data_IF_947814170779
#
_entry.id   IF_947814170779
#
_cell.length_a   1.000
_cell.length_b   1.000
_cell.length_c   1.000
_cell.angle_alpha   90.00
_cell.angle_beta   90.00
_cell.angle_gamma   90.00
#
_symmetry.space_group_name_H-M   'P 1'
#
loop_
_entity.id
_entity.type
_entity.pdbx_description
1 polymer ?
#
# COMPACT_ATOMS: atom_id res chain seq x y z
N UNK A 1 28.10 6.80 -23.72
CA UNK A 1 26.91 5.90 -23.52
C UNK A 1 26.84 4.60 -22.41
N UNK A 2 25.86 4.66 -21.47
CA UNK A 2 25.59 4.23 -20.23
C UNK A 2 25.21 3.04 -21.28
N UNK A 3 25.67 1.98 -20.74
CA UNK A 3 25.29 0.28 -20.86
C UNK A 3 24.30 0.49 -20.51
N UNK A 4 23.06 0.09 -20.68
CA UNK A 4 21.59 -0.41 -20.52
C UNK A 4 22.02 -1.45 -19.08
N UNK A 5 21.76 -1.57 -18.25
CA UNK A 5 21.79 -2.15 -16.86
C UNK A 5 21.36 -3.05 -16.87
N UNK A 6 21.95 -4.45 -17.39
CA UNK A 6 21.50 -5.66 -17.43
C UNK A 6 21.30 -6.15 -16.15
N UNK A 7 20.08 -6.94 -16.44
CA UNK A 7 18.67 -7.24 -14.76
C UNK A 7 19.91 -8.55 -14.04
N UNK A 8 20.22 -7.82 -12.74
CA UNK A 8 20.90 -9.39 -11.99
C UNK A 8 20.18 -10.44 -12.34
N UNK A 9 19.24 -10.86 -12.93
CA UNK A 9 18.76 -11.67 -13.13
C UNK A 9 17.32 -12.24 -12.35
N UNK A 10 17.72 -13.01 -10.90
CA UNK A 10 16.68 -12.61 -10.18
C UNK A 10 16.41 -11.99 -8.59
N UNK A 11 15.76 -11.86 -7.66
CA UNK A 11 15.74 -11.62 -6.36
C UNK A 11 14.43 -11.41 -5.66
N UNK A 12 14.77 -12.32 -4.57
CA UNK A 12 13.51 -11.72 -3.82
C UNK A 12 13.33 -11.12 -2.13
N UNK A 13 12.17 -10.99 -1.93
CA UNK A 13 11.75 -9.75 -0.88
C UNK A 13 10.99 -10.02 -0.08
N UNK A 14 10.62 -9.76 1.18
CA UNK A 14 9.52 -9.89 1.97
C UNK A 14 9.15 -8.48 2.69
N UNK A 15 7.70 -8.37 2.65
CA UNK A 15 6.99 -7.16 2.45
C UNK A 15 6.17 -7.36 3.84
N UNK A 16 6.14 -6.57 4.92
CA UNK A 16 4.55 -6.70 5.59
C UNK A 16 3.60 -6.10 5.93
N UNK A 17 2.57 -6.13 5.94
CA UNK A 17 1.26 -5.48 5.52
C UNK A 17 1.23 -4.72 6.46
N UNK A 18 0.40 -3.30 6.62
CA UNK A 18 0.29 -2.28 8.04
C UNK A 18 -1.23 -2.15 8.20
N UNK A 19 -1.80 -2.12 8.92
CA UNK A 19 -2.89 -1.32 9.46
C UNK A 19 -2.86 0.39 9.52
N UNK A 20 -3.51 0.64 8.87
CA UNK A 20 -3.94 2.28 9.15
C UNK A 20 -4.19 2.48 10.47
N UNK A 21 -4.15 3.56 11.34
CA UNK A 21 -4.82 3.95 12.35
C UNK A 21 -5.39 5.46 12.18
N UNK A 22 -4.54 5.77 11.16
CA UNK A 22 -4.74 7.08 10.50
C UNK A 22 -5.25 6.90 8.88
N UNK A 23 -7.06 6.81 9.03
CA UNK A 23 -6.99 5.74 7.25
C UNK A 23 -6.52 6.57 6.26
N UNK A 24 -6.38 5.83 5.20
CA UNK A 24 -6.43 6.29 3.63
C UNK A 24 -7.63 6.47 2.72
N UNK A 25 -8.23 6.99 2.85
CA UNK A 25 -9.52 7.55 2.39
C UNK A 25 -10.38 8.44 1.30
N UNK A 26 -9.98 8.31 -0.17
CA UNK A 26 -9.68 9.17 -0.96
C UNK A 26 -8.52 9.47 -1.88
N UNK A 27 -8.67 9.68 -3.31
CA UNK A 27 -7.14 10.03 -4.58
C UNK A 27 -7.91 11.18 -5.13
N UNK A 28 -6.80 12.01 -4.73
CA UNK A 28 -7.08 13.46 -5.68
C UNK A 28 -6.60 13.09 -7.19
N UNK A 29 -5.75 12.04 -7.40
CA UNK A 29 -5.21 11.73 -8.61
C UNK A 29 -5.38 10.24 -9.02
N UNK A 30 -5.77 9.75 -9.93
CA UNK A 30 -6.45 8.05 -9.86
C UNK A 30 -4.93 7.44 -10.41
N UNK A 31 -4.39 8.22 -11.23
CA UNK A 31 -3.11 7.64 -12.22
C UNK A 31 -2.06 7.32 -11.73
N UNK A 32 -1.77 8.30 -10.62
CA UNK A 32 -0.82 8.90 -9.91
C UNK A 32 -0.60 8.01 -8.24
N UNK A 33 -1.75 7.96 -8.37
CA UNK A 33 -2.34 7.25 -6.70
C UNK A 33 -2.25 8.18 -5.74
N UNK A 34 -2.61 9.48 -5.94
CA UNK A 34 -2.12 10.66 -4.95
C UNK A 34 -3.07 10.79 -3.78
N UNK A 35 -2.97 10.10 -2.90
CA UNK A 35 -4.09 10.81 -1.88
C UNK A 35 -4.61 11.97 -1.02
N UNK A 36 -6.00 12.00 -1.28
CA UNK A 36 -6.53 13.49 -0.40
C UNK A 36 -5.90 13.73 0.83
N UNK A 37 -5.28 12.55 1.75
CA UNK A 37 -5.13 12.71 2.98
C UNK A 37 -3.56 12.12 3.27
N UNK A 38 -3.23 12.87 4.32
CA UNK A 38 -2.00 12.12 4.60
C UNK A 38 -2.65 10.88 5.82
N UNK A 39 -1.89 9.74 6.03
CA UNK A 39 -1.94 8.82 6.83
C UNK A 39 -0.98 8.28 7.48
N UNK A 40 -1.39 7.79 8.65
CA UNK A 40 -0.62 6.89 9.40
C UNK A 40 -0.67 5.46 9.29
N UNK A 41 0.01 4.25 9.86
CA UNK A 41 0.10 2.78 10.20
C UNK A 41 0.97 2.15 10.99
N UNK A 42 0.33 1.24 11.43
CA UNK A 42 1.46 0.64 12.21
C UNK A 42 1.75 -0.75 11.66
N UNK A 43 3.10 -1.43 11.17
CA UNK A 43 2.88 -2.30 10.40
C UNK A 43 3.05 -3.48 11.42
N UNK A 44 2.93 -4.41 10.70
CA UNK A 44 2.40 -6.08 11.43
C UNK A 44 3.63 -7.06 11.57
N UNK A 45 4.07 -7.55 11.99
CA UNK A 45 4.99 -8.83 12.32
C UNK A 45 4.43 -9.67 11.77
N UNK A 46 3.63 -10.41 11.84
CA UNK A 46 3.12 -11.80 11.44
C UNK A 46 2.29 -12.06 9.87
N UNK A 47 1.87 -10.89 9.67
CA UNK A 47 1.59 -11.30 8.22
C UNK A 47 2.29 -10.20 7.41
N UNK A 48 3.26 -10.99 5.99
CA UNK A 48 3.57 -10.63 5.07
C UNK A 48 3.59 -11.38 3.72
N UNK A 49 4.42 -10.40 2.53
CA UNK A 49 4.17 -11.48 1.49
C UNK A 49 5.52 -11.42 1.06
N UNK A 50 6.09 -12.74 0.24
CA UNK A 50 7.15 -13.16 -0.36
C UNK A 50 6.99 -13.01 -2.09
N UNK A 51 7.69 -11.94 -2.14
CA UNK A 51 8.01 -12.02 -3.87
C UNK A 51 9.01 -12.19 -4.00
N UNK A 52 9.38 -12.92 -5.58
CA UNK A 52 10.69 -13.23 -6.09
C UNK A 52 10.28 -12.44 -7.35
N UNK A 53 11.23 -12.00 -8.22
CA UNK A 53 11.15 -11.39 -9.64
C UNK A 53 12.52 -11.93 -10.04
N UNK A 54 12.31 -12.58 -11.29
CA UNK A 54 13.48 -13.18 -11.73
C UNK A 54 12.94 -12.46 -13.19
N UNK A 55 14.16 -11.84 -13.97
CA UNK A 55 13.78 -11.47 -15.35
C UNK A 55 14.66 -12.02 -16.24
N UNK A 56 14.00 -12.20 -17.48
CA UNK A 56 14.50 -13.72 -18.65
C UNK A 56 14.47 -13.32 -19.55
N UNK A 57 15.32 -12.95 -19.98
CA UNK A 57 15.58 -12.71 -22.01
C UNK A 57 14.58 -13.61 -22.77
N UNK A 58 14.46 -14.71 -22.12
CA UNK A 58 13.81 -15.91 -23.42
C UNK A 58 11.94 -15.96 -22.97
N UNK A 59 11.45 -15.15 -22.05
CA UNK A 59 10.44 -15.00 -21.97
C UNK A 59 9.48 -13.97 -22.75
N UNK A 60 8.31 -14.36 -23.47
CA UNK A 60 8.03 -13.43 -24.90
C UNK A 60 6.84 -12.61 -23.98
N UNK A 61 6.36 -12.69 -22.57
CA UNK A 61 5.58 -12.25 -22.12
C UNK A 61 5.75 -12.54 -20.47
N UNK A 62 5.22 -11.26 -19.63
CA UNK A 62 5.42 -11.52 -18.07
C UNK A 62 4.65 -12.62 -17.51
N UNK A 63 4.95 -13.34 -16.74
CA UNK A 63 4.10 -14.56 -16.26
C UNK A 63 4.41 -13.81 -14.68
N UNK A 64 2.53 -14.13 -14.14
CA UNK A 64 2.81 -14.17 -12.44
C UNK A 64 1.81 -15.80 -11.88
N UNK A 65 2.54 -16.11 -11.05
CA UNK A 65 1.90 -16.95 -10.15
C UNK A 65 1.90 -16.48 -8.96
N UNK A 66 1.01 -16.95 -7.65
CA UNK A 66 0.74 -16.53 -6.68
C UNK A 66 0.10 -17.22 -6.08
N UNK A 67 0.57 -17.94 -5.14
CA UNK A 67 0.15 -19.30 -3.75
C UNK A 67 0.46 -20.12 -4.92
N UNK A 68 1.32 -20.39 -5.68
CA UNK A 68 1.59 -21.21 -6.35
C UNK A 68 0.85 -21.82 -7.31
N UNK A 69 -0.07 -21.11 -7.69
CA UNK A 69 -1.02 -20.50 -9.42
C UNK A 69 -0.72 -19.61 -10.38
N UNK A 70 -0.92 -20.04 -10.91
CA UNK A 70 -0.64 -19.06 -12.05
C UNK A 70 -2.30 -18.27 -12.48
N UNK A 71 -1.34 -16.79 -12.62
CA UNK A 71 -2.45 -15.85 -12.88
C UNK A 71 -3.19 -15.47 -14.25
N UNK A 72 -4.07 -15.37 -14.15
CA UNK A 72 -4.87 -15.02 -15.10
C UNK A 72 -4.71 -13.42 -15.71
N UNK A 73 -4.57 -13.40 -17.17
CA UNK A 73 -3.87 -12.59 -18.11
C UNK A 73 -4.35 -10.81 -17.39
N UNK A 74 -5.57 -10.76 -16.55
CA UNK A 74 -6.19 -9.56 -16.75
C UNK A 74 -4.96 -9.39 -14.90
N UNK A 75 -4.51 -10.05 -14.21
CA UNK A 75 -4.21 -9.77 -13.11
C UNK A 75 -2.49 -9.97 -13.54
N UNK A 76 -1.86 -10.65 -14.62
CA UNK A 76 -0.50 -10.26 -15.19
C UNK A 76 -0.47 -9.08 -15.60
N UNK A 77 -1.31 -8.35 -16.76
CA UNK A 77 -1.59 -7.04 -17.01
C UNK A 77 -1.15 -5.92 -16.07
N UNK A 78 -1.51 -5.97 -14.86
CA UNK A 78 -1.96 -5.24 -13.60
C UNK A 78 0.33 -5.07 -13.14
N UNK A 79 0.75 -6.91 -13.28
CA UNK A 79 2.05 -6.64 -12.47
C UNK A 79 3.33 -6.50 -13.54
N UNK A 80 2.49 -6.30 -14.94
CA UNK A 80 3.48 -6.23 -16.24
C UNK A 80 3.38 -4.58 -15.91
N UNK A 81 2.38 -3.96 -15.62
CA UNK A 81 1.95 -2.20 -16.51
C UNK A 81 2.63 -1.55 -14.82
N UNK A 82 3.51 -2.54 -13.49
CA UNK A 82 3.98 -2.23 -12.30
C UNK A 82 5.33 -2.20 -12.74
N UNK A 83 5.66 -3.23 -13.10
CA UNK A 83 7.03 -3.94 -13.56
C UNK A 83 8.05 -2.73 -14.56
N UNK A 84 6.51 -1.93 -15.91
CA UNK A 84 6.84 -1.12 -16.87
C UNK A 84 8.11 -0.22 -15.75
N UNK A 85 7.12 0.43 -14.51
CA UNK A 85 7.57 2.00 -13.97
C UNK A 85 9.03 1.83 -14.08
N UNK A 86 9.40 0.47 -13.60
CA UNK A 86 11.13 0.31 -13.16
C UNK A 86 11.87 -0.47 -14.44
N UNK A 87 11.24 -1.09 -15.30
CA UNK A 87 11.56 -0.96 -16.74
C UNK A 87 11.87 0.07 -17.59
N UNK A 88 11.30 0.84 -17.37
CA UNK A 88 11.80 2.42 -17.34
C UNK A 88 13.08 2.88 -17.15
N UNK A 89 12.70 2.65 -15.58
CA UNK A 89 14.26 3.54 -14.50
C UNK A 89 15.77 3.01 -15.81
N UNK A 90 15.19 1.20 -15.62
CA UNK A 90 16.37 0.48 -15.90
C UNK A 90 16.98 0.74 -17.26
N UNK A 91 16.36 1.06 -18.15
CA UNK A 91 16.31 1.19 -19.50
C UNK A 91 16.17 0.11 -20.41
N UNK A 92 15.35 -1.18 -19.43
CA UNK A 92 14.91 -2.45 -20.75
C UNK A 92 14.34 -3.18 -20.87
N UNK A 93 13.52 -3.79 -21.47
CA UNK A 93 12.31 -4.29 -22.02
C UNK A 93 12.15 -5.86 -21.96
N UNK A 94 13.43 -6.12 -21.03
CA UNK A 94 13.26 -7.85 -20.17
C UNK A 94 12.13 -7.89 -19.61
N UNK A 95 11.27 -9.19 -19.95
CA UNK A 95 10.13 -9.69 -19.07
C UNK A 95 10.79 -10.16 -17.74
N UNK A 96 9.22 -10.60 -17.17
CA UNK A 96 9.56 -11.07 -16.18
C UNK A 96 9.04 -12.20 -15.43
N UNK A 97 9.47 -13.27 -14.82
CA UNK A 97 8.37 -14.18 -14.01
C UNK A 97 8.56 -13.54 -12.89
N UNK A 98 7.08 -13.51 -11.64
CA UNK A 98 6.75 -13.06 -10.96
C UNK A 98 6.76 -14.20 -10.13
N UNK A 99 6.90 -14.60 -8.92
CA UNK A 99 6.14 -15.45 -7.85
C UNK A 99 6.55 -15.11 -6.64
N UNK A 100 4.65 -14.73 -6.18
CA UNK A 100 4.25 -14.20 -4.81
C UNK A 100 3.65 -15.58 -4.43
N UNK A 101 3.96 -15.45 -2.87
CA UNK A 101 3.59 -16.10 -1.36
C UNK A 101 3.02 -16.03 -0.39
N UNK A 102 1.15 -15.58 -0.29
CA UNK A 102 0.72 -14.31 0.44
C UNK A 102 0.64 -15.32 1.83
N UNK A 103 1.24 -14.37 2.87
CA UNK A 103 0.93 -14.93 4.09
C UNK A 103 -0.16 -14.27 5.10
N UNK A 104 -0.97 -13.51 4.57
CA UNK A 104 -2.23 -12.58 5.05
C UNK A 104 -2.79 -13.24 4.99
N UNK A 105 -3.83 -14.01 6.05
CA UNK A 105 -5.18 -14.16 5.96
C UNK A 105 -6.47 -13.91 5.33
N UNK A 106 -6.50 -14.82 4.21
CA UNK A 106 -7.50 -14.26 2.99
C UNK A 106 -8.55 -14.24 3.75
N UNK A 107 -9.39 -12.68 3.61
CA UNK A 107 -10.52 -12.02 4.07
C UNK A 107 -10.89 -11.69 5.36
N UNK A 108 -9.48 -11.41 5.54
CA UNK A 108 -9.25 -10.62 7.49
C UNK A 108 -9.54 -9.80 7.07
N UNK A 109 -10.28 -9.12 6.20
CA UNK A 109 -9.83 -7.18 5.77
C UNK A 109 -8.45 -6.63 6.03
N UNK A 110 -7.48 -8.00 6.13
CA UNK A 110 -5.91 -6.94 6.43
C UNK A 110 -5.83 -7.04 4.54
N UNK A 111 -5.75 -6.00 4.05
CA UNK A 111 -4.90 -5.22 2.73
C UNK A 111 -3.85 -6.14 2.12
N UNK A 112 -3.60 -7.15 1.71
CA UNK A 112 -3.01 -8.09 1.41
C UNK A 112 -2.12 -7.24 0.10
N UNK A 113 -2.86 -6.50 -0.76
CA UNK A 113 -2.02 -5.41 -1.76
C UNK A 113 -0.83 -4.31 -1.16
N UNK A 114 -0.95 -4.26 0.02
CA UNK A 114 0.09 -3.31 0.79
C UNK A 114 1.15 -3.80 1.16
N UNK A 115 1.51 -5.40 1.21
CA UNK A 115 2.70 -6.11 1.87
C UNK A 115 2.73 -6.87 0.14
N UNK A 116 2.29 -7.06 -1.00
CA UNK A 116 2.26 -7.68 -2.13
C UNK A 116 2.79 -6.54 -3.00
N UNK A 117 2.45 -5.43 -3.35
CA UNK A 117 3.41 -4.56 -4.28
C UNK A 117 4.64 -3.64 -3.74
N UNK A 118 4.85 -3.50 -2.07
CA UNK A 118 5.64 -3.40 -1.69
C UNK A 118 7.10 -4.40 -1.02
N UNK A 119 6.69 -5.25 -1.71
CA UNK A 119 7.90 -6.54 -1.82
C UNK A 119 7.83 -6.52 -3.57
N UNK A 120 7.41 -6.36 -4.12
CA UNK A 120 7.27 -6.85 -5.56
C UNK A 120 7.98 -5.30 -5.90
N UNK A 121 8.41 -4.20 -5.11
CA UNK A 121 8.53 -3.10 -5.93
C UNK A 121 10.31 -3.35 -5.29
N UNK A 122 10.37 -4.00 -4.08
CA UNK A 122 11.77 -4.06 -3.67
C UNK A 122 12.56 -5.01 -4.41
N UNK A 123 11.88 -6.28 -4.43
CA UNK A 123 12.28 -7.25 -5.70
C UNK A 123 13.03 -6.71 -6.50
N UNK A 124 11.93 -6.19 -7.30
CA UNK A 124 12.01 -5.47 -8.62
C UNK A 124 13.13 -4.99 -8.69
N UNK A 125 13.08 -3.49 -7.79
CA UNK A 125 14.40 -2.57 -8.01
C UNK A 125 15.81 -3.71 -7.79
N UNK A 126 15.84 -4.41 -6.65
CA UNK A 126 16.92 -5.66 -6.22
C UNK A 126 17.18 -6.51 -7.46
N UNK A 127 15.99 -7.24 -8.63
CA UNK A 127 16.22 -7.63 -9.84
C UNK A 127 17.21 -7.03 -10.88
N UNK A 128 16.63 -5.52 -11.18
CA UNK A 128 16.99 -4.87 -11.96
C UNK A 128 18.12 -4.45 -11.52
N UNK A 129 18.99 -4.35 -10.15
CA UNK A 129 19.85 -3.82 -10.08
C UNK A 129 19.85 -1.78 -10.05
N UNK A 130 19.22 -1.97 -9.82
CA UNK A 130 18.50 -0.27 -9.55
C UNK A 130 19.23 0.69 -7.67
N UNK A 131 19.46 0.75 -8.00
CA UNK A 131 19.92 1.70 -6.27
C UNK A 131 18.80 2.63 -5.81
N UNK A 132 17.50 2.45 -5.73
CA UNK A 132 16.69 3.45 -5.66
C UNK A 132 16.90 3.50 -4.00
N UNK A 133 16.48 5.00 -3.53
CA UNK A 133 16.42 4.90 -1.94
C UNK A 133 14.95 4.69 -1.71
N UNK A 134 14.23 4.56 -0.38
CA UNK A 134 13.47 3.74 0.57
C UNK A 134 11.99 5.15 0.16
N UNK A 135 12.61 6.25 0.11
CA UNK A 135 11.89 7.26 -0.66
C UNK A 135 11.10 7.12 -1.77
N UNK A 136 11.93 6.72 -3.04
CA UNK A 136 11.78 6.88 -4.23
C UNK A 136 10.79 5.20 -4.25
N UNK A 137 11.51 4.53 -3.69
CA UNK A 137 10.72 2.52 -4.13
C UNK A 137 8.91 2.90 -3.44
N UNK A 138 8.82 3.78 -1.91
CA UNK A 138 8.06 4.60 -1.36
C UNK A 138 6.78 5.21 -2.87
N UNK A 139 7.16 6.04 -3.80
CA UNK A 139 6.49 6.39 -4.59
C UNK A 139 6.22 5.56 -5.30
N UNK A 140 7.06 4.81 -5.55
CA UNK A 140 6.62 3.45 -6.99
C UNK A 140 5.65 2.95 -6.49
N UNK A 141 6.21 2.02 -5.09
CA UNK A 141 5.11 1.25 -4.68
C UNK A 141 3.50 1.84 -4.61
N UNK A 142 3.57 3.04 -3.92
CA UNK A 142 1.76 3.45 -4.24
C UNK A 142 0.78 3.29 -5.26
N UNK A 143 2.02 3.10 -6.24
CA UNK A 143 1.44 3.53 -7.29
C UNK A 143 1.22 2.02 -8.13
N UNK A 144 0.96 0.90 -7.40
CA UNK A 144 0.44 -0.15 -7.54
C UNK A 144 -0.11 -0.33 -6.73
N UNK A 145 -0.34 -0.13 -5.06
CA UNK A 145 -1.49 0.06 -4.23
C UNK A 145 -0.87 1.45 -3.05
N UNK A 146 -1.60 2.07 -2.63
CA UNK A 146 -1.49 3.30 -2.01
C UNK A 146 -0.78 2.97 -0.87
N UNK A 147 -1.51 1.89 -0.06
CA UNK A 147 -1.12 1.23 0.89
C UNK A 147 0.51 0.99 1.09
N UNK A 148 0.79 0.49 -0.04
CA UNK A 148 1.99 -0.19 -0.21
C UNK A 148 3.31 0.78 0.18
N UNK A 149 3.09 2.24 0.00
CA UNK A 149 3.88 2.67 0.58
C UNK A 149 4.68 2.33 1.86
N UNK A 150 3.27 2.51 2.78
CA UNK A 150 4.10 2.30 4.33
C UNK A 150 4.60 1.05 4.37
N UNK A 151 4.40 0.23 3.79
CA UNK A 151 4.91 -1.48 3.96
C UNK A 151 6.60 -1.55 3.22
N UNK A 152 7.04 -0.87 2.90
CA UNK A 152 8.33 -0.40 3.14
C UNK A 152 8.96 -0.09 4.55
N UNK A 153 8.63 -0.26 5.31
CA UNK A 153 9.27 -0.06 6.72
C UNK A 153 8.76 -0.73 7.90
N UNK A 154 9.28 -0.41 8.73
CA UNK A 154 8.32 -1.04 9.99
C UNK A 154 8.06 -0.54 10.78
N UNK A 155 7.56 -0.72 12.06
CA UNK A 155 6.88 0.05 13.55
C UNK A 155 6.21 1.41 12.26
N UNK A 156 5.72 2.42 13.52
CA UNK A 156 4.93 3.51 12.98
C UNK A 156 5.08 4.15 11.94
N UNK A 157 4.76 4.21 10.40
CA UNK A 157 4.67 4.81 9.35
C UNK A 157 3.84 5.93 8.65
N UNK A 158 4.30 6.93 8.38
CA UNK A 158 3.17 7.97 7.98
C UNK A 158 3.24 8.16 6.00
N UNK A 159 2.46 8.55 5.55
CA UNK A 159 2.34 8.68 3.86
C UNK A 159 1.87 9.67 3.88
N UNK A 160 2.43 10.91 3.53
CA UNK A 160 2.46 12.28 3.17
C UNK A 160 1.74 12.54 1.85
N UNK A 161 0.28 12.83 1.99
CA UNK A 161 -0.33 13.38 0.66
C UNK A 161 0.58 13.89 0.37
N UNK A 162 1.08 14.91 -0.03
CA UNK A 162 1.84 15.47 -0.45
C UNK A 162 1.34 16.93 -1.10
N UNK A 163 1.46 17.63 -2.22
CA UNK A 163 1.15 18.70 -2.94
C UNK A 163 1.15 18.67 -4.06
N UNK A 164 -0.53 19.52 -4.91
CA UNK A 164 -0.77 19.67 -6.26
C UNK A 164 -0.66 18.35 -6.79
N UNK A 165 -0.27 18.07 -8.30
CA UNK A 165 -0.08 16.92 -8.81
C UNK A 165 1.48 16.44 -9.29
N UNK A 166 2.44 16.97 -8.08
CA UNK A 166 3.67 16.24 -8.15
C UNK A 166 3.90 15.08 -7.29
N UNK A 167 3.85 14.52 -8.35
CA UNK A 167 4.00 12.76 -7.45
C UNK A 167 5.04 12.20 -6.84
N UNK A 168 6.12 13.55 -6.74
CA UNK A 168 7.73 12.79 -5.84
C UNK A 168 7.19 13.55 -4.30
N UNK A 169 6.23 14.72 -4.47
CA UNK A 169 5.94 15.41 -3.10
C UNK A 169 4.88 14.07 -2.14
N UNK A 170 5.10 12.90 -2.52
CA UNK A 170 3.55 12.00 -1.53
C UNK A 170 4.48 10.27 -1.45
N UNK A 171 4.93 10.28 -0.57
CA UNK A 171 5.74 9.21 0.01
C UNK A 171 5.90 9.03 2.03
N UNK A 172 6.25 7.71 2.02
CA UNK A 172 5.78 7.35 3.36
C UNK A 172 7.33 7.28 3.96
N UNK A 173 7.49 7.67 4.78
CA UNK A 173 8.76 8.08 6.16
C UNK A 173 8.18 6.94 7.11
N UNK A 174 9.59 6.37 7.51
CA UNK A 174 9.45 5.87 9.30
C UNK A 174 9.13 7.24 9.91
N UNK A 175 8.12 6.94 10.93
CA UNK A 175 7.36 7.78 11.92
C UNK A 175 8.04 7.57 13.51
N UNK A 176 7.67 6.29 13.87
CA UNK A 176 8.37 5.85 15.33
C UNK A 176 8.73 4.60 15.63
N UNK A 177 9.60 3.60 15.52
CA UNK A 177 10.07 2.06 15.61
C UNK A 177 9.11 1.35 16.33
N UNK A 178 8.25 1.66 17.10
CA UNK A 178 7.52 0.51 18.21
C UNK A 178 8.17 0.08 18.65
N UNK A 179 9.12 0.29 19.59
CA UNK A 179 10.12 -0.58 20.41
C UNK A 179 8.82 -0.58 21.54
N UNK A 180 8.00 -0.27 22.28
CA UNK A 180 7.00 -0.58 23.07
C UNK A 180 6.10 -1.89 22.79
N UNK A 181 5.25 -2.56 23.74
CA UNK A 181 5.01 -3.94 23.61
C UNK A 181 3.58 -3.95 22.94
N UNK A 182 3.42 -4.24 21.69
CA UNK A 182 2.11 -3.62 21.13
C UNK A 182 1.80 -4.91 20.53
N UNK A 183 0.62 -5.30 20.46
CA UNK A 183 -0.90 -6.16 19.89
C UNK A 183 -1.62 -5.94 18.95
N UNK A 184 -1.52 -6.34 17.99
CA UNK A 184 -3.07 -6.43 17.50
C UNK A 184 -3.54 -7.74 17.06
N UNK A 185 -4.70 -7.25 17.82
CA UNK A 185 -5.71 -8.52 17.47
C UNK A 185 -6.72 -8.56 16.72
N UNK A 186 -6.53 -9.62 15.54
CA UNK A 186 -7.53 -9.64 14.78
C UNK A 186 -8.56 -10.02 14.51
N UNK A 187 -9.95 -9.64 14.61
CA UNK A 187 -11.35 -10.22 14.83
C UNK A 187 -11.85 -10.80 12.92
N UNK A 188 -11.84 -12.08 12.98
CA UNK A 188 -12.85 -11.97 11.55
C UNK A 188 -13.86 -12.21 12.02
N UNK A 189 -14.55 -11.77 11.56
CA UNK A 189 -16.20 -11.18 11.62
C UNK A 189 -17.06 -12.57 10.60
N UNK A 190 -16.34 -12.13 8.96
CA UNK A 190 -16.78 -12.50 7.71
C UNK A 190 -15.68 -13.59 7.42
N UNK A 191 -15.66 -13.80 6.66
CA UNK A 191 -15.19 -14.80 5.26
C UNK A 191 -15.55 -14.05 4.25
N UNK A 192 -16.20 -13.80 3.99
CA UNK A 192 -17.26 -13.19 2.34
C UNK A 192 -16.26 -12.07 1.96
N UNK A 193 -16.43 -12.57 0.47
CA UNK A 193 -15.29 -11.47 -0.63
C UNK A 193 -16.22 -10.21 -0.07
N UNK A 194 -15.58 -8.50 0.11
CA UNK A 194 -16.12 -7.70 0.10
C UNK A 194 -17.32 -7.34 -1.46
N UNK A 195 -18.10 -6.86 -1.31
CA UNK A 195 -19.13 -6.67 -2.24
C UNK A 195 -18.68 -5.17 -3.20
N UNK A 196 -18.05 -4.39 -2.69
CA UNK A 196 -17.29 -3.26 -3.14
C UNK A 196 -15.98 -3.11 -3.16
N UNK A 197 -15.05 -3.33 -3.70
CA UNK A 197 -13.21 -3.15 -3.67
C UNK A 197 -13.47 -1.58 -3.29
N UNK A 198 -12.02 -1.59 -2.32
CA UNK A 198 -11.54 -0.14 -1.61
C UNK A 198 -11.52 0.68 -2.76
N UNK A 199 -11.03 0.85 -3.88
CA UNK A 199 -10.85 1.63 -4.96
C UNK A 199 -12.63 2.06 -5.49
N UNK A 200 -13.40 1.83 -5.31
CA UNK A 200 -14.29 1.83 -6.37
C UNK A 200 -15.25 2.29 -4.71
N UNK A 201 -15.21 1.75 -3.70
CA UNK A 201 -15.71 2.25 -2.53
C UNK A 201 -15.10 4.21 -1.70
N UNK A 202 -14.22 4.44 -2.23
CA UNK A 202 -13.30 5.58 -2.16
C UNK A 202 -13.96 6.91 -2.78
N UNK A 203 -14.15 6.10 -4.31
CA UNK A 203 -14.58 7.00 -5.38
C UNK A 203 -15.92 7.09 -5.45
N UNK A 204 -16.77 6.12 -4.94
CA UNK A 204 -18.37 6.04 -4.46
C UNK A 204 -18.74 7.55 -3.71
N UNK A 205 -17.74 7.36 -2.46
CA UNK A 205 -17.73 7.98 -1.19
C UNK A 205 -17.00 9.72 -1.45
N UNK A 206 -15.96 9.76 -2.49
CA UNK A 206 -15.74 11.22 -2.65
C UNK A 206 -16.82 11.75 -3.77
N UNK A 207 -17.85 10.90 -4.47
CA UNK A 207 -18.51 11.44 -5.55
C UNK A 207 -19.87 11.86 -4.97
N UNK A 208 -20.47 11.57 -3.84
CA UNK A 208 -21.45 11.34 -3.39
C UNK A 208 -22.36 11.39 -2.00
N UNK A 209 -21.01 11.29 -1.19
CA UNK A 209 -21.25 11.41 0.63
C UNK A 209 -21.30 12.90 0.42
N UNK A 210 -21.73 13.60 1.20
CA UNK A 210 -22.24 14.83 1.94
C UNK A 210 -21.27 15.34 3.05
N UNK A 211 -21.08 14.39 3.72
CA UNK A 211 -19.99 14.36 4.88
C UNK A 211 -18.18 14.20 4.73
N UNK A 212 -18.14 14.04 3.42
CA UNK A 212 -16.89 13.80 2.48
C UNK A 212 -15.93 15.21 2.72
N UNK A 213 -16.34 16.11 2.31
CA UNK A 213 -15.86 17.44 2.27
C UNK A 213 -15.25 17.84 4.01
N UNK A 214 -15.89 17.18 4.95
CA UNK A 214 -14.97 17.06 6.36
C UNK A 214 -13.82 16.84 6.11
N UNK A 215 -13.66 15.26 5.80
CA UNK A 215 -13.03 14.29 5.61
C UNK A 215 -11.49 14.64 6.08
N UNK A 216 -10.89 15.51 4.89
CA UNK A 216 -9.90 16.00 4.98
C UNK A 216 -9.17 17.05 5.96
N UNK A 217 -10.17 17.53 6.91
CA UNK A 217 -9.92 18.24 7.90
C UNK A 217 -9.85 17.63 9.44
N UNK A 218 -10.74 17.03 9.16
CA UNK A 218 -10.83 15.75 10.23
C UNK A 218 -9.36 15.39 10.67
N UNK A 219 -8.97 14.13 9.30
CA UNK A 219 -7.97 13.72 9.17
C UNK A 219 -6.45 13.99 9.74
N UNK A 220 -6.08 15.39 9.59
CA UNK A 220 -5.50 16.50 9.43
C UNK A 220 -5.42 16.75 10.93
N UNK A 221 -6.62 16.71 11.89
CA UNK A 221 -6.16 17.26 13.15
C UNK A 221 -6.05 15.38 13.86
N UNK A 222 -6.94 14.41 13.77
CA UNK A 222 -6.38 13.43 14.14
C UNK A 222 -5.08 12.54 13.62
N UNK A 223 -4.58 12.88 12.67
CA UNK A 223 -2.71 12.50 12.76
C UNK A 223 -2.29 13.72 13.32
N UNK A 224 -2.11 15.24 13.53
CA UNK A 224 -1.64 15.64 14.66
C UNK A 224 -1.37 15.13 16.05
N UNK A 225 -3.26 14.73 16.76
CA UNK A 225 -3.24 14.70 17.90
C UNK A 225 -2.51 12.79 18.01
N UNK A 226 -2.54 12.16 17.05
CA UNK A 226 -1.86 10.74 17.40
C UNK A 226 -0.68 10.75 17.51
N UNK A 227 -0.11 11.48 16.66
CA UNK A 227 1.83 11.38 16.78
C UNK A 227 2.61 11.67 18.47
N UNK A 228 1.71 12.38 19.27
CA UNK A 228 2.51 12.53 20.63
C UNK A 228 1.91 11.44 21.63
N UNK A 229 0.35 10.76 21.38
CA UNK A 229 0.48 9.87 22.14
C UNK A 229 0.69 8.94 21.73
N UNK A 230 1.42 8.25 20.37
CA UNK A 230 2.37 7.30 19.95
C UNK A 230 4.34 7.82 20.78
N UNK A 231 4.32 8.98 20.65
CA UNK A 231 5.56 9.40 20.85
C UNK A 231 5.51 8.98 23.15
N UNK A 232 4.43 9.28 23.52
CA UNK A 232 4.28 8.93 24.68
C UNK A 232 4.22 7.55 25.06
N UNK A 233 3.83 6.78 24.24
CA UNK A 233 3.10 5.40 24.36
C UNK A 233 1.72 5.07 25.15
N UNK A 234 1.06 6.18 24.86
CA UNK A 234 -0.23 6.14 25.84
C UNK A 234 -1.18 5.37 24.78
N UNK A 235 -1.07 3.74 24.66
CA UNK A 235 -2.18 3.11 23.88
C UNK A 235 -3.65 3.33 24.02
N UNK A 236 -4.15 3.64 24.86
CA UNK A 236 -5.47 4.32 25.56
C UNK A 236 -5.34 5.62 24.51
N UNK A 237 -5.22 6.40 24.13
CA UNK A 237 -5.42 7.63 23.48
C UNK A 237 -4.84 7.30 21.92
N UNK A 238 -3.93 6.28 21.91
CA UNK A 238 -3.76 5.94 20.50
C UNK A 238 -4.71 5.37 19.68
N UNK A 239 -5.42 4.61 20.88
CA UNK A 239 -6.89 3.48 20.71
C UNK A 239 -8.11 4.31 20.27
N UNK A 240 -8.85 5.31 21.33
CA UNK A 240 -9.38 6.17 20.70
C UNK A 240 -9.67 7.15 20.05
N UNK A 241 -8.29 7.85 19.16
CA UNK A 241 -7.97 8.36 17.93
C UNK A 241 -8.23 7.40 16.75
N UNK A 242 -7.56 6.43 16.27
CA UNK A 242 -7.95 5.50 15.40
C UNK A 242 -8.79 5.01 15.54
N UNK A 243 -9.73 4.49 16.41
CA UNK A 243 -11.29 4.27 16.49
C UNK A 243 -12.00 5.28 15.69
N UNK A 244 -12.21 6.20 16.21
CA UNK A 244 -12.33 7.77 16.02
C UNK A 244 -12.44 7.70 14.17
N UNK A 245 -11.21 8.00 14.06
CA UNK A 245 -11.04 8.47 12.65
C UNK A 245 -11.44 7.20 11.91
N UNK A 246 -11.46 5.86 12.24
CA UNK A 246 -12.18 4.54 11.95
C UNK A 246 -14.05 4.92 11.52
N UNK A 247 -14.71 5.85 12.23
CA UNK A 247 -15.85 5.40 12.69
C UNK A 247 -15.73 6.79 11.69
N UNK A 248 -15.32 8.03 11.41
CA UNK A 248 -15.16 9.25 10.93
C UNK A 248 -15.60 8.60 9.27
N UNK A 249 -14.39 7.10 9.06
CA UNK A 249 -14.45 7.13 7.52
C UNK A 249 -15.73 6.05 7.52
N UNK A 250 -16.26 5.27 8.54
CA UNK A 250 -17.35 4.61 8.10
C UNK A 250 -18.54 5.36 8.07
N UNK A 251 -18.68 6.87 8.71
CA UNK A 251 -19.69 7.59 8.50
C UNK A 251 -19.87 8.33 6.76
N UNK A 252 -18.57 8.59 6.45
CA UNK A 252 -18.46 8.95 4.90
C UNK A 252 -19.44 7.64 4.38
N UNK A 253 -18.73 6.50 4.04
CA UNK A 253 -19.28 5.28 3.33
C UNK A 253 -20.50 4.74 3.51
N UNK A 254 -21.01 5.52 4.88
CA UNK A 254 -22.91 5.02 4.83
C UNK A 254 -23.64 6.01 4.19
N UNK A 255 -23.16 7.49 4.49
CA UNK A 255 -23.86 8.51 3.98
C UNK A 255 -23.66 8.64 2.15
N UNK A 256 -23.03 7.68 1.76
CA UNK A 256 -22.62 7.51 0.13
C UNK A 256 -24.23 7.22 -0.30
N UNK A 257 -24.09 7.29 -1.57
CA UNK A 257 -25.20 6.69 -2.41
C UNK A 257 -24.75 6.10 -3.54
N UNK A 258 -24.90 4.33 -3.85
CA UNK A 258 -25.59 4.07 -2.77
C UNK A 258 -24.70 3.92 -1.62
N UNK A 259 -25.27 3.88 -0.35
CA UNK A 259 -24.85 3.78 0.75
C UNK A 259 -23.97 1.82 0.68
N UNK A 260 -23.24 1.91 1.82
CA UNK A 260 -22.23 0.71 2.06
C UNK A 260 -21.65 0.89 3.28
N UNK A 261 -20.93 -0.35 3.41
CA UNK A 261 -20.28 -0.45 4.87
C UNK A 261 -18.84 -1.65 4.52
N UNK A 262 -17.87 -1.97 5.40
CA UNK A 262 -17.03 -2.98 5.25
C UNK A 262 -17.32 -3.47 6.17
#
# INVERSE_FOLDING_TARGET
MIQPNQPKGSATYRAHTNIALIKYWGKRDQALFLPVTSSLSLTLDAFYTDTQVTFDAQLAHDRFILDGQEQEASQVAKVSAFLDRFRALAQTDCRALVTSTNHVPTAAGLASSASAYAALACATNAALGLDLSQRQLSILARQGSGSASRSLFGGFVIWHAGQGENSDSSYAEPFEAAEWDLAMLVVMVNKGTKKISSRQGMALTMETSPFYALWPDEVAKDLADIQPAILAHDLDRVGQIAEHNAMKMHATMIAANPSFSY
#
